data_IF_626360264077
#
_entry.id   IF_626360264077
#
_cell.length_a   1.000
_cell.length_b   1.000
_cell.length_c   1.000
_cell.angle_alpha   90.00
_cell.angle_beta   90.00
_cell.angle_gamma   90.00
#
_symmetry.space_group_name_H-M   'P 1'
#
loop_
_entity.id
_entity.type
_entity.pdbx_description
1 polymer ?
#
# COMPACT_ATOMS: atom_id res chain seq x y z
N UNK A 1 8.96 32.75 -20.13
CA UNK A 1 8.73 31.19 -19.43
C UNK A 1 7.32 30.87 -19.43
N UNK A 2 7.64 29.30 -20.01
CA UNK A 2 6.33 28.48 -19.57
C UNK A 2 5.22 28.53 -18.30
N UNK A 3 4.59 28.25 -18.34
CA UNK A 3 3.88 28.31 -17.26
C UNK A 3 3.99 26.89 -16.08
N UNK A 4 4.00 26.15 -17.11
CA UNK A 4 5.10 25.29 -15.99
C UNK A 4 6.38 25.29 -15.69
N UNK A 5 6.93 25.95 -16.51
CA UNK A 5 8.52 26.03 -15.98
C UNK A 5 8.25 27.28 -14.43
N UNK A 6 7.43 28.24 -14.44
CA UNK A 6 6.92 28.72 -13.37
C UNK A 6 6.70 28.50 -12.24
N UNK A 7 5.95 27.38 -12.08
CA UNK A 7 5.81 26.72 -11.47
C UNK A 7 6.31 25.72 -10.41
N UNK A 8 7.27 25.25 -11.73
CA UNK A 8 8.59 24.58 -11.20
C UNK A 8 9.36 25.29 -10.45
N UNK A 9 10.26 26.32 -10.93
CA UNK A 9 10.96 26.66 -10.01
C UNK A 9 10.52 27.57 -8.76
N UNK A 10 8.84 27.97 -8.63
CA UNK A 10 8.81 28.24 -7.21
C UNK A 10 8.52 27.15 -6.25
N UNK A 11 8.47 25.88 -7.00
CA UNK A 11 8.49 24.31 -6.41
C UNK A 11 9.33 24.28 -5.45
N UNK A 12 10.24 24.42 -6.28
CA UNK A 12 11.97 23.82 -6.04
C UNK A 12 12.43 24.99 -4.84
N UNK A 13 11.77 26.12 -5.17
CA UNK A 13 11.99 27.13 -4.35
C UNK A 13 11.22 27.15 -2.59
N UNK A 14 10.36 26.58 -2.51
CA UNK A 14 9.68 26.53 -1.31
C UNK A 14 9.07 25.41 -0.59
N UNK A 15 9.50 24.41 -2.04
CA UNK A 15 8.42 23.05 -1.60
C UNK A 15 9.93 21.80 -0.90
N UNK A 16 10.58 21.49 0.14
CA UNK A 16 11.59 20.32 0.11
C UNK A 16 10.12 18.68 -0.31
N UNK A 17 10.60 18.40 -1.78
CA UNK A 17 9.50 17.34 -2.56
C UNK A 17 10.06 16.05 -1.15
N UNK A 18 8.93 14.88 -1.46
CA UNK A 18 9.31 13.52 -0.11
C UNK A 18 9.87 12.70 -1.10
N UNK A 19 10.45 11.52 -1.03
CA UNK A 19 10.90 10.84 -1.15
C UNK A 19 12.19 11.03 -2.48
N UNK A 20 12.84 12.52 -2.36
CA UNK A 20 13.38 13.09 -2.93
C UNK A 20 14.93 13.76 -3.28
N UNK A 21 16.20 13.62 -3.26
CA UNK A 21 17.47 14.00 -3.16
C UNK A 21 16.81 15.38 -4.30
N UNK A 22 16.81 16.37 -3.68
CA UNK A 22 16.83 17.94 -3.92
C UNK A 22 17.77 18.30 -5.04
N UNK A 23 19.17 17.86 -4.43
CA UNK A 23 20.13 18.27 -5.98
C UNK A 23 19.84 17.89 -7.11
N UNK A 24 19.22 16.75 -7.07
CA UNK A 24 19.15 15.67 -8.51
C UNK A 24 17.91 16.59 -9.21
N UNK A 25 17.26 18.02 -8.65
CA UNK A 25 16.97 18.69 -9.90
C UNK A 25 17.39 20.35 -9.94
N UNK A 26 19.15 20.24 -10.15
CA UNK A 26 19.69 21.00 -10.72
C UNK A 26 19.80 20.89 -11.74
N UNK A 27 20.46 22.03 -12.37
CA UNK A 27 20.50 22.21 -13.99
C UNK A 27 21.10 20.98 -14.75
N UNK A 28 21.72 20.66 -14.40
CA UNK A 28 22.59 19.30 -14.60
C UNK A 28 22.39 17.80 -14.15
N UNK A 29 21.12 17.98 -13.49
CA UNK A 29 20.66 16.76 -12.52
C UNK A 29 20.14 16.08 -13.43
N UNK A 30 19.54 14.36 -12.51
CA UNK A 30 19.25 13.49 -13.22
C UNK A 30 17.79 13.62 -12.23
N UNK A 31 16.86 14.26 -11.70
CA UNK A 31 15.63 14.02 -11.14
C UNK A 31 14.93 13.72 -12.17
N UNK A 32 13.54 13.19 -11.84
CA UNK A 32 12.34 13.03 -12.46
C UNK A 32 11.48 14.33 -12.86
N UNK A 33 11.21 15.12 -14.07
CA UNK A 33 10.80 16.29 -14.38
C UNK A 33 9.64 16.46 -12.85
N UNK A 34 9.59 17.37 -12.41
CA UNK A 34 8.24 18.34 -11.52
C UNK A 34 7.62 18.12 -12.75
N UNK A 35 6.04 17.38 -12.57
CA UNK A 35 5.02 18.09 -13.10
C UNK A 35 3.73 18.81 -12.18
N UNK A 36 4.17 20.18 -13.19
CA UNK A 36 3.09 21.18 -12.17
C UNK A 36 1.58 20.93 -12.85
N UNK A 37 1.01 19.99 -11.68
CA UNK A 37 -0.34 19.47 -12.12
C UNK A 37 -1.43 20.60 -11.58
N UNK A 38 -2.36 20.86 -12.93
CA UNK A 38 -3.44 22.03 -12.40
C UNK A 38 -5.08 21.83 -12.25
N UNK A 39 -4.98 20.06 -12.47
CA UNK A 39 -6.44 19.66 -12.65
C UNK A 39 -6.26 18.19 -12.58
N UNK A 40 -7.09 17.34 -12.35
CA UNK A 40 -7.23 15.91 -12.23
C UNK A 40 -8.57 15.42 -12.50
N UNK A 41 -8.92 14.33 -13.42
CA UNK A 41 -10.44 13.89 -13.58
C UNK A 41 -10.07 12.40 -13.93
N UNK A 42 -10.83 11.85 -13.70
CA UNK A 42 -10.59 10.23 -13.87
C UNK A 42 -9.37 9.83 -13.77
N UNK A 43 -8.62 8.98 -14.68
CA UNK A 43 -7.55 8.35 -14.81
C UNK A 43 -6.27 9.63 -14.94
N UNK A 44 -6.78 10.66 -15.64
CA UNK A 44 -6.07 11.69 -16.11
C UNK A 44 -5.47 13.09 -14.91
N UNK A 45 -4.37 13.12 -15.17
CA UNK A 45 -3.77 14.39 -14.25
C UNK A 45 -3.52 15.37 -15.51
N UNK A 46 -3.70 16.64 -15.33
CA UNK A 46 -3.21 17.76 -16.43
C UNK A 46 -2.30 18.62 -15.82
N UNK A 47 -1.58 19.34 -16.93
CA UNK A 47 -0.84 20.10 -16.55
C UNK A 47 -1.38 21.74 -16.41
N UNK A 48 -0.81 23.11 -16.28
CA UNK A 48 -0.93 24.15 -16.84
C UNK A 48 -0.49 24.59 -18.13
N UNK A 49 0.10 23.60 -19.03
CA UNK A 49 -0.05 23.76 -20.36
C UNK A 49 -0.72 22.75 -20.85
N UNK A 50 -2.02 22.06 -20.47
CA UNK A 50 -2.82 21.45 -21.31
C UNK A 50 -1.98 19.74 -21.75
N UNK A 51 -1.06 19.85 -21.19
CA UNK A 51 -1.24 18.36 -21.55
C UNK A 51 -1.20 17.16 -20.57
N UNK A 52 -1.74 15.93 -20.52
CA UNK A 52 -2.36 15.08 -19.83
C UNK A 52 -1.38 13.87 -19.76
N UNK A 53 -1.26 13.61 -18.51
CA UNK A 53 -0.70 12.43 -18.29
C UNK A 53 -1.94 10.88 -17.11
N UNK A 54 -1.42 9.91 -18.08
CA UNK A 54 -2.55 8.39 -17.23
C UNK A 54 -1.61 8.25 -15.77
N UNK A 55 -2.68 8.15 -15.05
CA UNK A 55 -1.85 7.65 -13.80
C UNK A 55 -2.15 6.32 -13.22
N UNK A 56 -1.46 5.94 -13.71
CA UNK A 56 -1.24 4.49 -13.69
C UNK A 56 -0.67 3.63 -12.64
N UNK A 57 -0.61 4.16 -11.41
CA UNK A 57 -0.43 4.42 -10.21
C UNK A 57 -1.15 4.85 -8.98
N UNK A 58 -2.31 5.38 -9.31
CA UNK A 58 -3.23 5.76 -8.55
C UNK A 58 -2.93 6.90 -7.48
N UNK A 59 -1.63 7.93 -7.85
CA UNK A 59 -1.20 8.57 -7.26
C UNK A 59 -0.44 8.14 -6.09
N UNK A 60 -0.05 7.17 -5.81
CA UNK A 60 0.40 6.12 -4.86
C UNK A 60 0.30 5.49 -4.29
N UNK A 61 -0.94 4.73 -5.29
CA UNK A 61 -1.77 3.56 -4.89
C UNK A 61 -2.95 3.77 -3.63
N UNK A 62 -3.64 5.38 -3.73
CA UNK A 62 -4.74 6.02 -2.81
C UNK A 62 -6.00 5.84 -3.89
N UNK A 63 -5.80 6.62 -5.14
CA UNK A 63 -6.98 6.55 -5.82
C UNK A 63 -7.53 4.92 -6.33
N UNK A 64 -9.04 5.22 -5.90
CA UNK A 64 -9.47 4.15 -6.43
C UNK A 64 -10.40 4.26 -7.52
N UNK A 65 -11.00 5.39 -7.67
CA UNK A 65 -12.51 5.46 -8.50
C UNK A 65 -12.20 6.68 -9.38
N UNK A 66 -10.69 6.85 -9.93
CA UNK A 66 -10.47 8.09 -10.21
C UNK A 66 -10.28 9.72 -9.72
N UNK A 67 -9.93 10.12 -10.22
CA UNK A 67 -9.42 11.76 -10.04
C UNK A 67 -11.11 12.39 -9.44
N UNK A 68 -11.03 13.12 -8.44
CA UNK A 68 -12.58 14.17 -8.53
C UNK A 68 -13.89 13.54 -8.55
N UNK A 69 -13.74 12.25 -7.88
CA UNK A 69 -14.69 11.76 -8.71
C UNK A 69 -16.41 12.25 -8.24
N UNK A 70 -17.68 12.47 -8.77
CA UNK A 70 -18.29 13.36 -8.92
C UNK A 70 -19.28 13.25 -7.23
N UNK A 71 -19.42 11.68 -6.29
CA UNK A 71 -20.47 11.55 -5.44
C UNK A 71 -19.35 11.83 -4.09
N UNK A 72 -17.74 11.15 -4.09
CA UNK A 72 -16.84 11.47 -3.17
C UNK A 72 -16.98 12.97 -3.13
N UNK A 73 -17.06 14.35 -4.03
CA UNK A 73 -16.98 15.64 -4.30
C UNK A 73 -18.10 16.00 -3.73
N UNK A 74 -19.63 15.67 -4.31
CA UNK A 74 -20.39 15.92 -3.64
C UNK A 74 -21.13 15.59 -2.08
N UNK A 75 -20.19 14.66 -1.35
CA UNK A 75 -20.24 14.32 -0.19
C UNK A 75 -19.88 15.26 0.52
N UNK A 76 -18.60 15.38 0.33
CA UNK A 76 -17.75 16.61 0.93
C UNK A 76 -18.20 17.90 1.03
N UNK A 77 -18.80 18.71 -0.34
CA UNK A 77 -19.43 19.34 -0.04
C UNK A 77 -20.65 19.73 0.54
N UNK A 78 -21.29 18.36 0.99
CA UNK A 78 -22.73 18.35 1.57
C UNK A 78 -22.34 18.58 3.45
N UNK A 79 -21.46 17.41 3.44
CA UNK A 79 -20.66 17.55 4.62
C UNK A 79 -19.67 19.37 5.67
N UNK A 80 -19.50 19.77 4.30
CA UNK A 80 -18.77 21.04 5.23
C UNK A 80 -19.87 22.01 4.83
N UNK A 81 -20.77 21.83 4.68
CA UNK A 81 -22.20 22.68 5.36
C UNK A 81 -22.58 22.38 6.84
N UNK A 82 -22.09 21.47 6.94
CA UNK A 82 -22.48 20.87 8.56
C UNK A 82 -21.40 21.17 9.45
N UNK A 83 -20.71 20.24 9.37
CA UNK A 83 -19.46 20.32 10.71
C UNK A 83 -18.10 19.98 9.89
N UNK A 84 -17.20 20.66 9.69
CA UNK A 84 -15.74 20.27 9.38
C UNK A 84 -15.04 19.14 10.00
N UNK A 85 -15.27 19.53 11.29
CA UNK A 85 -13.84 19.16 12.04
C UNK A 85 -14.70 19.34 13.84
N UNK A 86 -14.28 18.56 14.64
CA UNK A 86 -14.76 18.59 15.90
C UNK A 86 -13.87 17.40 16.65
N UNK A 87 -13.16 17.77 17.98
CA UNK A 87 -12.50 16.45 18.44
C UNK A 87 -13.77 15.09 19.11
N UNK A 88 -13.20 14.21 18.92
CA UNK A 88 -13.80 12.74 19.48
C UNK A 88 -13.80 12.69 20.47
N UNK A 89 -12.39 13.30 21.71
CA UNK A 89 -12.72 13.04 22.89
C UNK A 89 -13.38 13.78 23.68
N UNK A 90 -14.84 13.44 24.20
CA UNK A 90 -15.74 13.47 24.69
C UNK A 90 -17.09 14.06 23.94
N UNK A 91 -16.67 13.76 22.43
CA UNK A 91 -17.96 14.17 21.64
C UNK A 91 -18.04 13.27 20.70
N UNK A 92 -19.16 12.97 19.67
CA UNK A 92 -19.08 12.71 18.62
C UNK A 92 -19.91 13.17 16.99
N UNK A 93 -19.81 12.25 16.48
CA UNK A 93 -20.63 12.79 15.29
C UNK A 93 -21.13 11.76 14.03
N UNK A 94 -22.10 11.81 13.74
CA UNK A 94 -22.61 10.84 12.52
C UNK A 94 -21.57 9.96 11.39
N UNK A 95 -21.13 10.95 10.53
CA UNK A 95 -20.14 10.25 9.69
C UNK A 95 -19.02 9.08 10.43
N UNK A 96 -18.63 9.46 11.88
CA UNK A 96 -17.45 8.32 12.09
C UNK A 96 -18.23 6.70 13.15
N UNK A 97 -19.79 7.28 13.32
CA UNK A 97 -20.27 6.31 14.06
C UNK A 97 -20.44 5.70 12.64
N UNK A 98 -21.36 6.27 11.49
CA UNK A 98 -21.79 5.18 10.51
C UNK A 98 -20.34 4.52 9.59
N UNK A 99 -19.28 5.37 9.49
CA UNK A 99 -18.15 4.44 8.98
C UNK A 99 -17.21 2.80 9.87
N UNK A 100 -17.61 3.68 11.74
CA UNK A 100 -17.46 2.74 12.34
C UNK A 100 -17.99 1.40 12.34
N UNK A 101 -19.60 1.75 12.19
CA UNK A 101 -20.43 0.41 11.88
C UNK A 101 -20.77 -0.15 10.91
N UNK A 102 -20.25 0.40 9.23
CA UNK A 102 -20.20 -0.46 8.50
C UNK A 102 -18.54 -1.07 8.02
N UNK A 103 -17.40 -0.69 8.59
CA UNK A 103 -16.41 -1.46 8.82
C UNK A 103 -16.19 -2.45 9.50
N UNK A 104 -17.12 -2.10 10.67
CA UNK A 104 -17.30 -3.55 11.60
C UNK A 104 -18.54 -4.45 11.17
N UNK A 105 -19.46 -4.42 10.19
CA UNK A 105 -19.94 -5.05 9.31
C UNK A 105 -19.09 -5.68 8.52
N UNK A 106 -18.39 -5.42 7.87
CA UNK A 106 -17.71 -5.80 6.80
C UNK A 106 -16.19 -6.88 6.85
N UNK A 107 -15.93 -6.15 8.40
CA UNK A 107 -15.09 -6.61 8.56
C UNK A 107 -14.89 -8.08 10.04
N UNK A 108 -15.95 -7.86 10.73
CA UNK A 108 -16.01 -8.78 11.91
C UNK A 108 -15.26 -7.94 13.00
N UNK A 109 -14.98 -7.34 13.20
CA UNK A 109 -13.93 -6.42 14.00
C UNK A 109 -14.97 -5.20 14.28
N UNK A 110 -15.15 -5.49 15.94
CA UNK A 110 -16.29 -4.19 16.30
C UNK A 110 -15.77 -2.90 16.89
N UNK A 111 -14.46 -2.78 16.74
CA UNK A 111 -14.05 -1.62 17.65
C UNK A 111 -12.76 -0.93 16.56
N UNK A 112 -13.20 0.45 16.18
CA UNK A 112 -12.17 1.05 15.15
C UNK A 112 -11.50 2.23 16.07
N UNK A 113 -10.31 2.45 15.79
CA UNK A 113 -9.77 3.63 16.07
C UNK A 113 -9.20 4.26 15.18
N UNK A 114 -9.39 5.89 15.40
CA UNK A 114 -8.69 6.16 13.67
C UNK A 114 -7.56 7.19 14.20
N UNK A 115 -6.79 7.49 13.16
CA UNK A 115 -5.53 7.69 12.33
C UNK A 115 -5.69 8.90 11.70
N UNK A 116 -4.76 9.41 11.15
CA UNK A 116 -4.63 10.44 9.93
C UNK A 116 -3.74 9.88 8.89
N UNK A 117 -2.72 8.83 8.84
CA UNK A 117 -2.41 8.34 7.83
C UNK A 117 -2.19 6.57 7.80
N UNK A 118 -1.41 6.39 6.97
CA UNK A 118 -1.31 4.75 7.03
C UNK A 118 0.18 4.70 8.07
N UNK A 119 1.10 5.36 8.43
CA UNK A 119 2.02 4.80 9.29
C UNK A 119 1.36 5.45 10.56
N UNK A 120 0.46 6.31 11.07
CA UNK A 120 -0.03 6.34 12.19
C UNK A 120 -1.08 5.14 12.51
N UNK A 121 -1.81 4.47 11.32
CA UNK A 121 -2.31 3.02 11.58
C UNK A 121 -1.59 2.30 12.37
N UNK A 122 -0.45 1.72 11.60
CA UNK A 122 0.61 1.26 12.32
C UNK A 122 0.74 1.92 13.43
N UNK A 123 1.37 2.24 13.85
CA UNK A 123 1.40 3.52 15.34
C UNK A 123 0.67 2.72 16.10
N UNK A 124 -0.60 2.60 15.82
CA UNK A 124 -1.97 2.69 17.26
C UNK A 124 -1.94 0.85 17.08
N UNK A 125 -1.67 -0.07 15.33
CA UNK A 125 -1.66 -1.00 15.85
C UNK A 125 -0.52 -1.63 17.02
N UNK A 126 0.54 -1.14 16.59
CA UNK A 126 1.61 -1.55 17.95
C UNK A 126 1.49 -1.48 19.41
N UNK A 127 0.96 -0.37 19.60
CA UNK A 127 1.16 0.78 20.63
C UNK A 127 -0.13 -0.34 21.55
N UNK A 128 -1.10 -0.41 20.61
CA UNK A 128 -2.01 -0.79 21.04
C UNK A 128 -2.25 -2.57 21.64
N UNK A 129 -1.52 -3.14 20.72
CA UNK A 129 -0.42 -4.63 21.18
C UNK A 129 -0.06 -5.13 22.08
N UNK A 130 1.03 -3.96 22.29
CA UNK A 130 1.75 -4.01 23.30
C UNK A 130 1.27 -3.39 25.23
N UNK A 131 -0.01 -2.64 25.02
CA UNK A 131 -0.65 -2.33 25.90
C UNK A 131 -1.35 -3.48 26.44
N UNK A 132 -2.32 -4.08 25.27
CA UNK A 132 -2.96 -4.93 25.61
C UNK A 132 -2.28 -6.26 26.66
N UNK A 133 -1.13 -7.00 26.02
CA UNK A 133 -0.42 -7.45 26.92
C UNK A 133 0.11 -7.07 28.31
N UNK A 134 0.55 -5.66 28.47
CA UNK A 134 0.51 -4.81 29.65
C UNK A 134 -0.44 -5.24 30.62
N UNK A 135 -2.01 -4.97 30.23
CA UNK A 135 -3.03 -4.60 31.05
C UNK A 135 -3.11 -6.07 31.24
N UNK A 136 -3.13 -7.91 30.14
CA UNK A 136 -3.37 -8.90 30.68
C UNK A 136 -2.25 -9.42 31.47
N UNK A 137 -1.59 -8.39 32.01
CA UNK A 137 -0.55 -8.74 33.61
C UNK A 137 0.98 -9.44 32.60
N UNK A 138 1.24 -9.39 30.90
CA UNK A 138 2.20 -9.63 30.43
C UNK A 138 2.93 -8.70 29.81
N UNK A 139 3.70 -7.96 30.18
CA UNK A 139 4.44 -6.84 30.10
C UNK A 139 5.56 -7.26 29.41
N UNK A 140 5.81 -8.15 29.58
CA UNK A 140 6.89 -9.06 28.77
C UNK A 140 6.88 -8.94 27.50
N UNK A 141 5.66 -9.11 26.97
CA UNK A 141 5.35 -9.81 25.17
C UNK A 141 5.25 -8.10 24.98
N UNK A 142 6.31 -7.34 24.31
CA UNK A 142 7.00 -5.96 23.66
C UNK A 142 7.17 -5.86 22.51
N UNK A 143 7.92 -7.11 22.07
CA UNK A 143 8.30 -7.14 20.93
C UNK A 143 7.42 -7.30 19.78
N UNK A 144 8.02 -7.23 18.14
CA UNK A 144 7.23 -7.46 16.94
C UNK A 144 8.16 -8.22 16.02
N UNK A 145 7.35 -8.79 14.94
CA UNK A 145 7.75 -9.70 13.98
C UNK A 145 7.24 -8.96 12.97
N UNK A 146 8.08 -8.65 11.99
CA UNK A 146 8.22 -8.20 10.45
C UNK A 146 8.68 -9.10 9.37
N UNK A 147 7.90 -8.84 8.20
CA UNK A 147 8.34 -9.95 7.36
C UNK A 147 9.14 -9.39 6.52
N UNK A 148 10.81 -9.86 5.95
CA UNK A 148 11.35 -9.22 5.03
C UNK A 148 11.03 -8.58 3.81
N UNK A 149 11.18 -7.07 3.28
CA UNK A 149 10.64 -6.54 2.67
C UNK A 149 9.57 -5.65 3.07
N UNK A 150 9.27 -6.18 4.77
CA UNK A 150 7.95 -5.09 4.67
C UNK A 150 7.75 -3.64 4.68
N UNK A 151 6.65 -3.24 4.68
CA UNK A 151 6.92 -1.41 4.29
C UNK A 151 5.61 -0.84 5.51
N UNK A 152 5.81 -0.65 6.59
CA UNK A 152 4.61 -0.05 7.24
C UNK A 152 4.63 1.18 7.29
N UNK A 153 5.15 2.35 6.67
CA UNK A 153 5.28 3.38 7.18
C UNK A 153 6.52 3.87 7.47
N UNK A 154 6.74 5.41 8.02
CA UNK A 154 8.13 6.13 8.05
C UNK A 154 8.33 6.84 9.50
N UNK A 155 7.42 6.60 10.64
CA UNK A 155 7.05 7.29 11.39
C UNK A 155 8.00 6.59 12.13
N UNK A 156 9.11 6.64 13.42
CA UNK A 156 9.86 5.89 14.32
C UNK A 156 9.36 4.41 14.85
N UNK A 157 8.08 4.36 14.91
CA UNK A 157 7.47 2.86 15.54
C UNK A 157 7.28 2.12 14.30
N UNK A 158 6.86 2.96 13.33
CA UNK A 158 6.35 2.17 12.11
C UNK A 158 7.79 1.64 11.30
N UNK A 159 9.18 2.75 11.32
CA UNK A 159 10.10 2.01 10.94
C UNK A 159 10.93 0.74 11.33
N UNK A 160 10.07 0.35 12.93
CA UNK A 160 10.44 -0.68 13.82
C UNK A 160 10.13 -1.85 12.99
N UNK A 161 8.91 -1.66 12.05
CA UNK A 161 9.05 -3.07 11.95
C UNK A 161 8.69 -2.87 9.98
N UNK A 162 9.13 -1.88 9.58
CA UNK A 162 9.64 -1.54 8.44
C UNK A 162 11.06 -2.43 7.64
N UNK A 163 10.97 -3.35 7.08
CA UNK A 163 12.66 -3.73 6.34
C UNK A 163 12.51 -3.43 5.19
N UNK A 164 12.72 -1.78 4.83
CA UNK A 164 13.43 -1.51 3.41
C UNK A 164 14.55 -0.53 3.81
N UNK A 165 15.70 -0.65 3.55
CA UNK A 165 17.01 -0.60 3.95
C UNK A 165 16.92 1.37 3.61
N UNK A 166 16.48 1.65 2.38
CA UNK A 166 16.44 3.21 1.71
C UNK A 166 15.76 3.60 3.05
N UNK A 167 14.93 3.40 3.70
CA UNK A 167 14.41 3.90 4.67
C UNK A 167 14.42 3.89 5.93
N UNK A 168 14.95 3.28 5.64
CA UNK A 168 15.45 2.62 7.92
C UNK A 168 16.83 2.77 8.37
N UNK A 169 17.66 3.04 7.04
CA UNK A 169 19.06 2.78 7.99
C UNK A 169 19.66 4.36 8.52
N UNK A 170 19.11 5.29 8.12
CA UNK A 170 19.61 6.10 8.38
C UNK A 170 19.04 6.75 9.74
N UNK A 171 17.99 6.43 10.32
CA UNK A 171 16.96 6.15 11.27
C UNK A 171 17.28 4.93 12.63
N UNK A 172 18.09 4.11 12.26
CA UNK A 172 18.68 2.95 12.93
C UNK A 172 18.90 3.27 14.30
N UNK A 173 19.79 4.42 14.81
CA UNK A 173 19.89 4.77 15.88
C UNK A 173 18.49 5.48 16.73
N UNK A 174 17.53 5.63 16.09
CA UNK A 174 16.13 5.94 17.09
C UNK A 174 15.68 4.77 17.26
N UNK A 175 15.21 3.31 16.57
CA UNK A 175 14.16 2.70 16.66
C UNK A 175 15.01 1.18 17.67
N UNK A 176 14.11 0.93 17.87
CA UNK A 176 14.07 -0.61 18.65
C UNK A 176 13.39 -1.55 17.32
N UNK A 177 14.35 -2.15 16.70
CA UNK A 177 14.12 -2.47 15.29
C UNK A 177 13.28 -4.43 16.07
N UNK A 178 12.31 -4.34 15.01
CA UNK A 178 11.45 -5.48 15.10
C UNK A 178 12.46 -7.10 14.43
N UNK A 179 12.20 -7.87 14.87
CA UNK A 179 12.79 -9.47 14.11
C UNK A 179 12.35 -9.08 12.81
N UNK A 180 12.52 -9.60 12.27
CA UNK A 180 12.22 -9.86 10.71
C UNK A 180 12.65 -11.76 10.56
N UNK A 181 11.18 -12.12 9.67
CA UNK A 181 11.49 -13.58 9.31
C UNK A 181 11.05 -13.24 7.62
N UNK A 182 11.53 -14.47 7.03
CA UNK A 182 11.74 -14.77 5.60
C UNK A 182 10.43 -14.28 4.95
N UNK A 183 10.55 -13.35 3.39
CA UNK A 183 9.69 -13.31 3.00
C UNK A 183 9.12 -14.34 2.40
N UNK A 184 7.32 -14.40 2.28
CA UNK A 184 7.01 -15.37 1.15
C UNK A 184 6.81 -15.36 -0.45
N UNK A 185 7.43 -14.37 -0.96
CA UNK A 185 7.83 -13.89 -1.95
C UNK A 185 7.61 -15.20 -3.04
N UNK A 186 6.45 -15.32 -4.25
CA UNK A 186 6.67 -16.36 -5.02
C UNK A 186 7.97 -16.52 -6.20
N UNK A 187 8.48 -15.37 -5.55
CA UNK A 187 9.97 -14.85 -6.92
C UNK A 187 10.93 -16.12 -6.33
N UNK A 188 10.87 -15.90 -4.80
CA UNK A 188 12.01 -16.74 -3.94
C UNK A 188 11.75 -18.22 -4.24
N UNK A 189 10.81 -18.97 -5.14
CA UNK A 189 10.82 -20.06 -5.52
C UNK A 189 11.93 -21.02 -6.25
N UNK A 190 12.24 -21.92 -5.55
CA UNK A 190 13.19 -22.75 -5.73
C UNK A 190 12.94 -23.62 -7.10
N UNK A 191 13.60 -24.19 -8.25
CA UNK A 191 12.85 -25.12 -9.07
C UNK A 191 12.03 -26.56 -8.56
N UNK A 192 10.92 -26.73 -9.31
CA UNK A 192 9.66 -27.25 -8.98
C UNK A 192 8.83 -26.87 -7.63
N UNK A 193 9.25 -25.59 -6.98
CA UNK A 193 8.65 -25.17 -5.64
C UNK A 193 7.72 -24.28 -6.23
N UNK A 194 6.22 -24.51 -6.23
CA UNK A 194 5.05 -23.72 -6.21
C UNK A 194 4.86 -22.51 -5.02
N UNK A 195 4.47 -21.92 -5.62
CA UNK A 195 4.12 -20.45 -4.44
C UNK A 195 3.16 -20.84 -3.43
N UNK A 196 3.23 -21.76 -3.17
CA UNK A 196 2.51 -22.52 -2.04
C UNK A 196 3.19 -22.73 -1.27
N UNK A 197 3.98 -23.71 -1.63
CA UNK A 197 5.53 -24.23 -0.98
C UNK A 197 5.91 -23.14 -0.71
N UNK A 198 7.00 -21.91 -1.31
CA UNK A 198 7.50 -21.18 -0.19
C UNK A 198 6.57 -20.49 0.50
N UNK A 199 5.38 -20.14 0.47
CA UNK A 199 4.72 -19.97 1.76
C UNK A 199 4.42 -20.57 2.78
N UNK A 200 4.15 -22.25 2.40
CA UNK A 200 5.10 -22.90 3.37
C UNK A 200 5.90 -22.72 4.14
N UNK A 201 6.98 -22.94 3.76
CA UNK A 201 8.60 -22.52 4.37
C UNK A 201 8.68 -21.58 4.74
N UNK A 202 7.93 -20.33 4.51
CA UNK A 202 7.96 -19.25 4.93
C UNK A 202 7.60 -18.87 5.94
N UNK A 203 6.28 -19.92 6.57
CA UNK A 203 5.62 -19.98 7.57
C UNK A 203 6.18 -21.18 8.80
N UNK A 204 7.15 -21.84 8.25
CA UNK A 204 7.79 -22.91 8.90
C UNK A 204 8.73 -21.98 9.99
N UNK A 205 9.79 -20.95 8.62
CA UNK A 205 10.52 -20.20 9.44
C UNK A 205 9.50 -19.08 10.63
N UNK A 206 8.87 -18.70 10.28
CA UNK A 206 7.63 -17.72 11.60
C UNK A 206 7.55 -18.38 12.93
N UNK A 207 7.12 -20.16 12.46
CA UNK A 207 6.98 -20.62 13.49
C UNK A 207 8.12 -21.36 14.42
N UNK A 208 9.23 -21.46 13.67
CA UNK A 208 10.62 -21.47 14.77
C UNK A 208 10.83 -20.47 15.44
N UNK A 209 10.68 -19.24 14.72
CA UNK A 209 10.87 -17.98 15.66
C UNK A 209 9.99 -17.63 16.86
N UNK A 210 8.18 -18.33 16.44
CA UNK A 210 7.69 -17.98 17.68
C UNK A 210 8.00 -18.87 18.78
N UNK A 211 8.05 -20.12 18.22
CA UNK A 211 8.32 -21.09 19.43
C UNK A 211 9.21 -21.19 19.90
N UNK A 212 10.17 -20.07 19.83
CA UNK A 212 11.28 -19.24 20.56
C UNK A 212 11.22 -18.19 21.52
N UNK A 213 10.73 -17.28 21.07
CA UNK A 213 10.15 -16.35 21.03
C UNK A 213 8.99 -15.89 21.35
N UNK A 214 7.74 -16.53 21.52
CA UNK A 214 6.75 -15.94 21.79
C UNK A 214 6.12 -15.28 22.73
N UNK A 215 6.76 -15.78 24.20
CA UNK A 215 6.54 -14.42 25.61
C UNK A 215 6.95 -13.56 25.64
N UNK A 216 7.77 -13.04 24.70
CA UNK A 216 8.50 -11.61 24.52
C UNK A 216 7.69 -10.91 23.28
N UNK A 217 7.16 -11.83 22.39
CA UNK A 217 6.71 -11.13 21.23
C UNK A 217 4.54 -10.60 21.01
N UNK A 218 4.18 -9.81 21.13
CA UNK A 218 3.27 -9.13 21.24
C UNK A 218 2.86 -9.13 19.74
N UNK A 219 3.11 -9.32 18.72
CA UNK A 219 2.26 -9.32 17.50
C UNK A 219 3.51 -9.59 16.31
N UNK A 220 3.00 -10.03 15.39
CA UNK A 220 3.48 -10.15 13.94
C UNK A 220 2.27 -9.36 12.95
N UNK A 221 3.32 -8.44 12.52
CA UNK A 221 2.75 -7.61 11.03
C UNK A 221 3.27 -8.31 9.91
N UNK A 222 2.02 -7.67 9.11
CA UNK A 222 2.05 -8.65 7.48
C UNK A 222 1.61 -7.67 6.40
N UNK A 223 1.82 -7.56 5.11
CA UNK A 223 1.18 -6.66 3.98
C UNK A 223 0.48 -8.34 3.70
N UNK A 224 -0.70 -8.44 3.55
CA UNK A 224 -1.70 -9.46 2.82
C UNK A 224 -1.32 -9.52 1.18
N UNK A 225 -1.23 -10.80 0.70
CA UNK A 225 -0.81 -11.21 -0.16
C UNK A 225 0.02 -10.21 -1.42
N UNK A 226 0.51 -8.78 -1.14
CA UNK A 226 1.55 -8.21 -2.33
C UNK A 226 2.25 -7.36 -0.95
N UNK A 227 3.36 -7.71 -0.71
CA UNK A 227 4.49 -6.57 -0.24
C UNK A 227 4.64 -5.39 -1.21
N UNK A 228 3.93 -4.42 -1.51
CA UNK A 228 3.98 -3.74 -2.56
C UNK A 228 5.66 -2.68 -2.26
N UNK A 229 6.23 -2.12 -1.40
CA UNK A 229 7.21 -1.38 -1.31
C UNK A 229 8.61 -2.32 -1.90
N UNK A 230 8.39 -3.72 -1.65
CA UNK A 230 9.30 -4.64 -2.19
C UNK A 230 9.80 -5.22 -3.70
N UNK A 231 8.60 -4.39 -4.36
CA UNK A 231 8.64 -4.82 -5.89
C UNK A 231 7.41 -5.00 -6.10
N UNK A 232 6.44 -5.39 -5.75
CA UNK A 232 5.20 -5.97 -5.40
C UNK A 232 5.49 -7.28 -5.67
N UNK A 233 6.24 -7.64 -4.18
CA UNK A 233 6.17 -9.24 -3.94
C UNK A 233 4.80 -9.62 -3.85
N UNK A 234 4.67 -10.82 -4.36
CA UNK A 234 3.10 -11.40 -4.17
C UNK A 234 3.57 -12.61 -3.85
N UNK A 235 2.56 -13.35 -3.16
CA UNK A 235 2.68 -14.72 -2.34
C UNK A 235 1.31 -15.32 -2.26
N UNK A 236 1.10 -16.63 -1.42
CA UNK A 236 0.23 -17.54 -1.97
C UNK A 236 -0.87 -17.02 -0.58
N UNK A 237 -2.31 -16.98 -0.51
CA UNK A 237 -2.86 -17.06 0.64
C UNK A 237 -2.37 -17.99 1.79
N UNK A 238 -1.53 -19.07 1.58
CA UNK A 238 -1.38 -20.19 2.49
C UNK A 238 -0.72 -19.90 3.84
N UNK A 239 -0.01 -18.43 3.18
CA UNK A 239 1.15 -17.72 4.49
C UNK A 239 0.08 -17.11 5.37
N UNK A 240 -0.68 -16.28 4.91
CA UNK A 240 -1.73 -15.93 6.07
C UNK A 240 -2.30 -16.81 6.47
N UNK A 241 -3.19 -17.65 6.23
CA UNK A 241 -3.83 -18.96 6.74
C UNK A 241 -2.71 -19.93 8.42
N UNK A 242 -1.10 -19.80 7.76
CA UNK A 242 -0.38 -20.27 8.68
C UNK A 242 -0.21 -19.34 9.43
N UNK A 243 -0.40 -18.20 9.25
CA UNK A 243 0.17 -17.25 10.18
C UNK A 243 -0.98 -16.86 11.45
N UNK A 244 -1.95 -16.93 10.78
CA UNK A 244 -3.48 -16.79 12.00
C UNK A 244 -3.20 -18.45 12.73
N UNK A 245 -3.07 -19.72 12.22
CA UNK A 245 -2.85 -20.49 13.12
C UNK A 245 -1.33 -20.81 13.92
N UNK A 246 0.02 -20.25 13.50
CA UNK A 246 0.90 -19.67 14.40
C UNK A 246 0.44 -19.02 15.46
N UNK A 247 -0.15 -17.36 15.26
CA UNK A 247 -0.42 -16.51 15.74
C UNK A 247 -1.23 -17.36 17.41
N UNK A 248 -2.55 -17.84 16.79
CA UNK A 248 -3.17 -18.48 17.50
C UNK A 248 -2.91 -19.31 18.81
N UNK A 249 -2.36 -20.48 18.11
CA UNK A 249 -1.32 -21.41 18.77
C UNK A 249 -0.32 -20.71 20.26
N UNK A 250 0.21 -19.70 19.61
CA UNK A 250 1.18 -18.68 20.37
C UNK A 250 1.17 -17.75 21.01
N UNK A 251 -0.40 -17.57 21.10
CA UNK A 251 -0.69 -16.39 21.35
C UNK A 251 -0.23 -14.71 21.32
N UNK A 252 -0.15 -14.98 20.24
CA UNK A 252 0.87 -13.47 19.61
C UNK A 252 -0.59 -13.18 18.89
N UNK A 253 -0.64 -11.57 18.67
CA UNK A 253 -1.66 -10.59 18.14
C UNK A 253 -0.99 -11.00 16.35
N UNK A 254 -1.93 -10.94 15.56
CA UNK A 254 -1.71 -10.88 14.06
C UNK A 254 -2.35 -9.16 14.13
N UNK A 255 -1.01 -9.03 13.19
CA UNK A 255 -2.00 -7.65 12.29
C UNK A 255 -2.04 -7.71 11.50
N UNK A 256 -2.90 -7.25 10.28
CA UNK A 256 -2.64 -7.02 9.18
C UNK A 256 -2.18 -5.59 7.95
N UNK A 257 -1.75 -5.25 7.41
CA UNK A 257 -1.38 -3.90 7.11
C UNK A 257 -2.23 -4.02 5.80
N UNK A 258 -3.82 -4.10 5.58
CA UNK A 258 -4.39 -3.68 3.72
C UNK A 258 -4.18 -2.19 3.59
N UNK A 259 -3.21 -1.31 4.13
CA UNK A 259 -3.27 0.05 3.72
C UNK A 259 -2.96 0.03 2.62
N UNK A 260 -2.36 -0.51 1.84
CA UNK A 260 -2.14 -0.45 -0.18
C UNK A 260 -2.81 -1.53 -0.57
N UNK A 261 -3.66 -2.16 0.08
CA UNK A 261 -3.78 -3.81 -0.77
C UNK A 261 -5.62 -4.12 -0.45
N UNK A 262 -5.89 -3.12 0.32
CA UNK A 262 -7.53 -3.12 0.73
C UNK A 262 -8.22 -2.81 0.00
N UNK A 263 -9.57 -2.35 0.01
CA UNK A 263 -10.10 -1.83 -1.08
C UNK A 263 -10.49 -2.75 -2.50
N UNK A 264 -10.75 -3.44 -2.83
CA UNK A 264 -10.73 -4.11 -3.88
C UNK A 264 -9.25 -4.74 -4.72
N UNK A 265 -8.09 -4.09 -4.57
CA UNK A 265 -6.60 -3.72 -4.88
C UNK A 265 -6.46 -5.11 -5.40
N UNK A 266 -6.56 -6.24 -4.60
CA UNK A 266 -6.22 -7.51 -4.95
C UNK A 266 -7.09 -8.23 -5.39
N UNK A 267 -9.00 -8.55 -5.26
CA UNK A 267 -9.95 -8.83 -6.19
C UNK A 267 -10.82 -9.05 -5.33
N UNK A 268 -10.43 -9.05 -4.25
CA UNK A 268 -11.57 -9.29 -3.19
C UNK A 268 -11.73 -7.86 -2.45
N UNK A 269 -12.85 -7.58 -1.48
CA UNK A 269 -12.82 -6.32 -0.60
C UNK A 269 -11.89 -5.99 0.20
N UNK A 270 -11.05 -7.21 1.04
CA UNK A 270 -10.12 -6.97 2.10
C UNK A 270 -9.09 -8.07 1.12
N UNK A 271 -7.61 -7.85 1.42
CA UNK A 271 -7.24 -8.95 0.90
C UNK A 271 -6.89 -10.51 1.82
N UNK A 272 -7.09 -10.10 3.09
CA UNK A 272 -7.50 -11.54 4.21
C UNK A 272 -8.50 -12.09 3.60
N UNK A 273 -9.49 -11.68 3.22
CA UNK A 273 -10.62 -12.52 3.01
C UNK A 273 -10.20 -13.63 1.86
N UNK A 274 -9.29 -13.43 1.38
CA UNK A 274 -8.55 -15.22 0.17
C UNK A 274 -8.16 -15.50 0.75
N UNK A 275 -7.70 -15.64 2.13
CA UNK A 275 -6.91 -16.21 3.25
C UNK A 275 -8.51 -17.16 4.14
N UNK A 276 -9.80 -16.43 4.01
CA UNK A 276 -10.47 -16.94 4.82
C UNK A 276 -9.98 -17.10 6.31
N UNK A 277 -9.58 -15.67 6.57
CA UNK A 277 -9.04 -15.31 8.29
C UNK A 277 -9.53 -14.36 8.56
N UNK A 278 -9.50 -13.93 10.32
CA UNK A 278 -9.74 -13.19 10.80
C UNK A 278 -8.40 -12.25 11.50
N UNK A 279 -7.91 -10.79 11.20
CA UNK A 279 -6.31 -10.77 12.39
C UNK A 279 -7.30 -10.19 13.25
N UNK A 280 -6.03 -10.27 14.38
CA UNK A 280 -6.53 -9.16 15.80
C UNK A 280 -6.75 -7.57 15.46
N UNK A 281 -5.47 -6.90 14.39
CA UNK A 281 -5.72 -5.81 14.09
C UNK A 281 -5.77 -5.61 12.67
N UNK A 282 -6.63 -4.81 11.81
CA UNK A 282 -6.46 -4.53 10.71
C UNK A 282 -6.54 -2.91 10.30
N UNK A 283 -5.16 -2.44 9.74
CA UNK A 283 -4.82 -1.65 9.57
C UNK A 283 -5.59 -0.63 7.98
N UNK A 284 -6.12 -0.06 8.00
CA UNK A 284 -6.77 0.55 6.78
C UNK A 284 -6.52 1.75 6.42
N UNK A 285 -5.98 2.43 5.08
CA UNK A 285 -6.10 3.80 4.68
C UNK A 285 -6.09 3.94 3.12
N UNK A 286 -5.18 5.04 2.86
CA UNK A 286 -5.20 4.85 1.28
C UNK A 286 -6.72 4.99 0.85
N UNK A 287 -6.98 3.96 0.09
CA UNK A 287 -7.92 3.51 -0.60
C UNK A 287 -9.31 3.53 0.42
N UNK A 288 -9.26 3.67 1.57
CA UNK A 288 -10.23 4.15 2.53
C UNK A 288 -11.05 5.24 1.81
N UNK A 289 -10.71 6.03 1.59
CA UNK A 289 -10.96 7.63 1.23
C UNK A 289 -11.57 7.88 -0.05
N UNK A 290 -11.41 6.64 -1.17
CA UNK A 290 -10.93 6.50 -2.96
C UNK A 290 -9.71 7.66 -3.12
N UNK A 291 -8.91 7.73 -2.80
CA UNK A 291 -7.52 8.52 -2.25
C UNK A 291 -8.08 10.20 -2.06
N UNK A 292 -8.85 10.55 -1.27
CA UNK A 292 -9.11 12.01 -1.53
C UNK A 292 -8.74 12.59 -0.45
N UNK A 293 -8.99 12.25 0.79
CA UNK A 293 -8.44 12.76 1.94
C UNK A 293 -7.70 11.65 2.88
N UNK A 294 -6.71 12.30 3.71
CA UNK A 294 -5.99 11.28 4.34
C UNK A 294 -7.21 11.40 5.85
N UNK A 295 -7.03 9.49 5.85
CA UNK A 295 -7.52 9.26 7.26
C UNK A 295 -6.97 7.49 7.27
N UNK A 296 -7.02 6.84 8.01
CA UNK A 296 -6.66 5.80 8.36
C UNK A 296 -7.60 5.16 9.96
N UNK A 297 -7.41 4.45 9.92
CA UNK A 297 -8.19 3.50 10.73
C UNK A 297 -7.69 2.30 11.26
N UNK A 298 -7.82 1.61 12.45
CA UNK A 298 -7.48 0.03 12.82
C UNK A 298 -8.57 -0.55 13.59
N UNK A 299 -9.04 -1.62 13.39
CA UNK A 299 -9.98 -2.08 13.64
C UNK A 299 -9.58 -3.37 14.17
N UNK A 300 -10.15 -3.75 15.71
CA UNK A 300 -9.94 -4.77 16.38
C UNK A 300 -10.79 -5.72 16.66
N UNK A 301 -10.56 -6.42 17.85
CA UNK A 301 -11.66 -7.61 18.27
C UNK A 301 -12.25 -6.76 19.38
N UNK A 302 -13.40 -7.40 20.23
CA UNK A 302 -13.79 -7.49 21.79
C UNK A 302 -13.42 -7.20 22.79
N UNK A 303 -12.20 -8.90 22.28
CA UNK A 303 -10.99 -9.38 23.28
C UNK A 303 -9.65 -8.49 23.54
N UNK A 304 -9.85 -7.89 22.59
CA UNK A 304 -8.65 -6.52 22.57
C UNK A 304 -9.20 -5.10 23.23
N UNK A 305 -10.28 -5.12 22.88
CA UNK A 305 -11.09 -4.02 23.44
C UNK A 305 -11.18 -3.51 24.67
N UNK A 306 -11.97 -5.35 25.31
CA UNK A 306 -11.93 -5.58 26.88
C UNK A 306 -10.67 -5.41 27.81
N UNK A 307 -9.34 -5.59 27.42
CA UNK A 307 -8.29 -5.67 28.03
C UNK A 307 -8.03 -3.76 28.08
N UNK A 308 -8.77 -2.61 28.06
CA UNK A 308 -8.56 -1.55 28.31
C UNK A 308 -10.19 -0.72 28.53
N UNK A 309 -11.06 -1.94 28.83
CA UNK A 309 -12.17 -1.19 29.44
C UNK A 309 -12.34 -1.36 30.83
N UNK A 310 -11.78 -0.33 31.90
CA UNK A 310 -11.38 -0.43 33.19
C UNK A 310 -11.89 0.10 34.17
N UNK A 311 -11.88 0.77 35.14
CA UNK A 311 -12.03 1.64 36.12
C UNK A 311 -10.54 2.53 36.40
N UNK A 312 -9.49 2.07 35.89
CA UNK A 312 -8.15 2.69 36.28
C UNK A 312 -7.95 3.56 34.73
N UNK A 313 -7.92 4.95 34.50
CA UNK A 313 -7.23 5.74 33.82
C UNK A 313 -6.38 5.25 33.07
N UNK A 314 -5.31 4.63 33.92
CA UNK A 314 -3.58 4.33 33.37
C UNK A 314 -3.84 3.22 32.58
N UNK A 315 -4.71 2.14 32.33
CA UNK A 315 -5.28 1.15 31.62
C UNK A 315 -6.18 1.37 30.17
N UNK A 316 -6.38 3.09 30.39
CA UNK A 316 -7.48 3.31 28.92
C UNK A 316 -6.01 3.28 27.38
N UNK A 317 -6.33 3.18 26.34
CA UNK A 317 -5.86 3.73 25.50
C UNK A 317 -5.92 5.07 24.90
N UNK A 318 -4.70 6.05 25.56
CA UNK A 318 -4.36 7.27 25.72
C UNK A 318 -3.91 7.96 24.59
N UNK A 319 -4.41 7.31 23.52
CA UNK A 319 -3.45 7.89 21.97
C UNK A 319 -4.34 8.91 21.47
N UNK A 320 -4.14 9.87 20.47
CA UNK A 320 -4.56 10.68 20.06
C UNK A 320 -4.05 11.50 18.91
N UNK A 321 -4.95 11.82 17.86
CA UNK A 321 -4.64 12.88 17.08
C UNK A 321 -5.64 14.32 16.88
N UNK A 322 -5.46 14.88 16.64
CA UNK A 322 -6.24 16.42 16.69
C UNK A 322 -7.06 16.40 15.81
N UNK A 323 -7.39 15.67 14.87
CA UNK A 323 -7.92 15.05 13.98
C UNK A 323 -8.53 13.89 13.27
N UNK A 324 -8.53 13.07 14.66
CA UNK A 324 -8.82 11.49 14.68
C UNK A 324 -10.35 11.74 14.90
N UNK A 325 -10.69 10.80 13.44
CA UNK A 325 -11.92 10.75 13.16
C UNK A 325 -12.42 11.80 12.42
N UNK A 326 -11.64 12.91 11.91
CA UNK A 326 -11.74 13.80 10.89
C UNK A 326 -13.43 13.23 10.07
N UNK A 327 -14.49 14.16 10.63
CA UNK A 327 -16.26 14.26 9.91
C UNK A 327 -16.06 14.18 8.83
N UNK A 328 -15.05 14.93 7.20
CA UNK A 328 -14.56 15.25 6.29
C UNK A 328 -14.26 13.73 5.88
N UNK A 329 -13.35 13.24 6.20
CA UNK A 329 -11.91 12.13 5.84
C UNK A 329 -13.11 10.94 6.15
N UNK A 330 -14.25 11.35 7.31
CA UNK A 330 -15.15 9.97 7.35
C UNK A 330 -15.97 9.66 6.62
N UNK A 331 -16.66 11.26 5.75
CA UNK A 331 -17.56 11.50 4.89
C UNK A 331 -17.25 10.82 3.50
N UNK A 332 -15.83 11.29 3.44
CA UNK A 332 -14.82 10.36 1.83
C UNK A 332 -15.12 9.18 1.91
N UNK A 333 -14.99 8.43 3.10
CA UNK A 333 -14.82 6.96 3.09
C UNK A 333 -16.07 6.16 3.16
N UNK A 334 -17.10 7.33 3.76
CA UNK A 334 -18.60 6.74 3.48
C UNK A 334 -18.89 6.71 2.30
N UNK A 335 -18.75 7.24 1.31
CA UNK A 335 -18.93 7.87 0.04
C UNK A 335 -18.21 6.78 -1.28
N UNK A 336 -16.80 6.56 -0.55
CA UNK A 336 -16.20 4.86 -0.64
C UNK A 336 -16.81 4.22 -1.12
N UNK A 337 -17.42 3.59 -0.14
CA UNK A 337 -18.30 2.63 0.42
C UNK A 337 -19.39 2.09 -0.15
N UNK A 338 -19.79 3.48 -0.46
CA UNK A 338 -21.46 3.54 -1.45
C UNK A 338 -21.36 3.21 -2.49
N UNK A 339 -19.80 3.59 -3.14
CA UNK A 339 -19.44 2.92 -4.50
C UNK A 339 -18.84 1.18 -4.68
N UNK A 340 -18.45 0.84 -3.81
CA UNK A 340 -18.84 -0.99 -3.71
C UNK A 340 -19.82 -1.33 -3.36
N UNK A 341 -20.61 -0.61 -2.73
CA UNK A 341 -22.34 -1.26 -2.90
C UNK A 341 -23.07 -1.25 -3.86
N UNK A 342 -22.37 -0.39 -4.67
CA UNK A 342 -23.24 -0.35 -6.11
C UNK A 342 -23.01 -1.95 -6.63
N UNK A 343 -24.13 -2.38 -7.55
CA UNK A 343 -23.55 -3.82 -7.97
C UNK A 343 -22.59 -4.06 -8.88
N UNK A 344 -21.47 -5.19 -8.65
CA UNK A 344 -20.57 -5.41 -9.50
C UNK A 344 -19.73 -4.60 -9.43
N UNK A 345 -18.94 -3.95 -8.62
CA UNK A 345 -17.47 -3.12 -9.00
C UNK A 345 -16.60 -4.20 -8.48
N UNK A 346 -16.56 -4.96 -7.53
CA UNK A 346 -15.44 -6.13 -7.51
C UNK A 346 -15.01 -6.83 -9.03
N UNK A 347 -16.38 -6.89 -9.30
CA UNK A 347 -17.05 -7.70 -10.35
C UNK A 347 -16.51 -7.28 -11.80
N UNK A 348 -16.87 -6.11 -11.64
CA UNK A 348 -15.97 -5.18 -12.83
C UNK A 348 -14.60 -5.11 -12.69
N UNK A 349 -14.39 -5.16 -11.73
CA UNK A 349 -12.67 -5.25 -11.21
C UNK A 349 -11.94 -6.21 -11.95
N UNK A 350 -12.85 -7.87 -11.74
CA UNK A 350 -12.17 -8.58 -12.48
C UNK A 350 -11.97 -8.82 -13.61
N UNK A 351 -13.26 -8.23 -14.67
CA UNK A 351 -12.89 -8.28 -16.06
C UNK A 351 -12.28 -7.10 -16.36
N UNK A 352 -11.88 -5.59 -16.14
CA UNK A 352 -10.79 -5.21 -16.05
C UNK A 352 -9.36 -5.40 -16.16
N UNK A 353 -9.03 -5.88 -14.82
CA UNK A 353 -7.80 -6.97 -14.97
C UNK A 353 -8.09 -7.97 -15.43
N UNK A 354 -8.60 -8.83 -15.85
CA UNK A 354 -8.10 -9.71 -17.07
C UNK A 354 -7.94 -9.05 -18.54
N UNK A 355 -9.07 -7.67 -18.86
CA UNK A 355 -8.38 -7.07 -19.97
C UNK A 355 -6.98 -6.13 -20.11
N UNK A 356 -7.03 -6.13 -19.05
CA UNK A 356 -5.36 -5.12 -18.75
C UNK A 356 -4.53 -5.68 -18.71
N UNK A 357 -4.45 -7.39 -18.45
CA UNK A 357 -3.52 -8.75 -18.34
C UNK A 357 -3.62 -8.71 -19.98
N UNK A 358 -4.44 -9.25 -20.67
CA UNK A 358 -3.89 -9.39 -22.01
C UNK A 358 -3.59 -7.96 -23.28
N UNK A 359 -3.82 -6.54 -22.39
CA UNK A 359 -3.32 -5.92 -23.15
C UNK A 359 -1.58 -5.63 -22.63
N UNK A 360 -1.28 -6.26 -21.69
CA UNK A 360 -0.37 -6.19 -21.07
C UNK A 360 1.07 -7.46 -21.80
N UNK A 361 0.01 -7.96 -22.25
CA UNK A 361 0.45 -9.86 -22.84
C UNK A 361 2.21 -9.55 -23.60
N UNK A 362 2.12 -7.91 -24.02
CA UNK A 362 3.63 -7.77 -24.92
C UNK A 362 4.87 -7.47 -23.89
N UNK A 363 3.72 -7.01 -22.96
CA UNK A 363 5.08 -6.54 -21.78
C UNK A 363 5.58 -7.43 -20.85
N UNK A 364 4.49 -8.57 -20.50
CA UNK A 364 4.54 -9.87 -20.02
C UNK A 364 5.74 -10.83 -20.54
N UNK A 365 5.59 -10.84 -22.19
CA UNK A 365 6.48 -11.63 -22.95
C UNK A 365 8.02 -10.93 -23.67
N UNK A 366 7.99 -10.17 -22.88
CA UNK A 366 9.05 -9.37 -23.52
C UNK A 366 10.86 -9.78 -23.15
N UNK A 367 12.27 -9.74 -23.71
CA UNK A 367 12.89 -10.98 -23.77
C UNK A 367 13.49 -10.54 -22.27
N UNK A 368 13.46 -9.19 -21.79
CA UNK A 368 14.21 -8.57 -20.92
C UNK A 368 13.09 -8.95 -19.67
N UNK A 369 12.15 -9.21 -19.71
CA UNK A 369 10.86 -9.17 -18.83
C UNK A 369 10.67 -10.89 -17.80
N UNK A 370 10.85 -10.84 -16.65
CA UNK A 370 10.99 -11.62 -15.28
C UNK A 370 9.96 -11.70 -14.60
N UNK A 371 9.53 -12.36 -13.74
CA UNK A 371 8.24 -13.00 -12.86
C UNK A 371 7.44 -11.99 -13.11
N UNK A 372 6.72 -12.03 -14.59
CA UNK A 372 5.47 -11.26 -14.53
C UNK A 372 4.43 -12.06 -14.09
N UNK A 373 3.77 -10.68 -13.33
CA UNK A 373 2.93 -11.37 -11.91
C UNK A 373 1.70 -10.69 -11.70
N UNK A 374 0.81 -10.50 -11.57
CA UNK A 374 -0.95 -10.13 -11.13
C UNK A 374 -1.04 -10.50 -9.92
N UNK A 375 -1.71 -9.79 -9.21
CA UNK A 375 -3.07 -10.05 -8.40
C UNK A 375 -4.22 -8.76 -8.13
N UNK A 376 -5.27 -8.67 -8.46
CA UNK A 376 -5.80 -8.00 -9.20
C UNK A 376 -6.19 -6.97 -9.98
N UNK A 377 -6.33 -5.62 -9.61
CA UNK A 377 -5.44 -4.61 -10.30
C UNK A 377 -4.04 -3.90 -10.04
N UNK A 378 -3.44 -5.20 -9.72
CA UNK A 378 -2.08 -5.00 -9.34
C UNK A 378 -0.96 -5.80 -10.21
N UNK A 379 -0.40 -5.47 -11.19
CA UNK A 379 0.71 -5.61 -12.08
C UNK A 379 1.89 -5.64 -11.74
N UNK A 380 2.68 -6.54 -11.87
CA UNK A 380 4.43 -6.32 -12.03
C UNK A 380 5.00 -6.59 -12.92
N UNK A 381 6.29 -6.52 -13.45
CA UNK A 381 7.26 -7.28 -14.04
C UNK A 381 8.70 -6.55 -13.88
N UNK A 382 9.53 -7.73 -13.54
CA UNK A 382 10.91 -7.28 -13.06
C UNK A 382 12.11 -7.45 -14.12
N UNK A 383 12.33 -6.22 -14.47
CA UNK A 383 13.21 -6.14 -15.59
C UNK A 383 14.81 -6.38 -15.36
N UNK A 384 15.30 -7.40 -16.33
CA UNK A 384 16.97 -7.70 -16.49
C UNK A 384 17.48 -6.06 -17.11
N UNK A 385 18.46 -5.39 -16.68
CA UNK A 385 18.90 -3.94 -17.18
C UNK A 385 20.35 -4.35 -16.51
N UNK A 386 21.31 -3.40 -17.18
CA UNK A 386 22.79 -3.37 -16.63
C UNK A 386 22.56 -1.90 -16.01
N UNK A 387 22.09 -1.08 -16.31
CA UNK A 387 21.49 0.78 -15.99
C UNK A 387 21.21 0.36 -14.55
N UNK A 388 21.85 1.39 -13.88
CA UNK A 388 22.08 1.37 -12.32
C UNK A 388 20.99 2.33 -11.79
N UNK A 389 20.24 3.30 -12.60
CA UNK A 389 19.28 4.05 -12.39
C UNK A 389 18.23 3.93 -13.29
N UNK A 390 17.45 2.66 -13.90
CA UNK A 390 16.39 2.18 -14.79
C UNK A 390 15.48 2.64 -14.43
N UNK A 391 14.75 2.46 -13.15
CA UNK A 391 13.34 3.09 -12.95
C UNK A 391 13.50 4.48 -13.20
N UNK A 392 14.28 5.19 -12.67
CA UNK A 392 14.64 6.99 -13.50
C UNK A 392 14.56 7.36 -14.94
N UNK A 393 15.32 6.28 -15.63
CA UNK A 393 14.96 6.70 -16.85
C UNK A 393 13.58 6.08 -17.57
N UNK A 394 13.18 4.97 -17.53
CA UNK A 394 11.87 4.33 -17.68
C UNK A 394 10.84 5.43 -16.98
N UNK A 395 10.68 5.95 -15.83
CA UNK A 395 9.72 7.23 -15.62
C UNK A 395 10.12 8.32 -16.40
N UNK A 396 10.84 8.71 -16.90
CA UNK A 396 11.28 9.91 -17.41
C UNK A 396 10.70 9.52 -19.04
N UNK A 397 10.95 8.17 -19.82
CA UNK A 397 10.44 8.03 -21.31
C UNK A 397 8.82 7.48 -20.76
N UNK A 398 8.70 7.29 -19.62
CA UNK A 398 7.00 7.01 -19.66
C UNK A 398 5.94 8.67 -19.61
N UNK A 399 6.55 9.09 -19.08
CA UNK A 399 6.60 10.67 -18.88
C UNK A 399 6.06 11.45 -20.63
N UNK A 400 7.47 11.01 -21.15
CA UNK A 400 6.74 11.68 -22.16
C UNK A 400 5.90 11.02 -23.61
N UNK A 401 5.53 9.60 -22.88
CA UNK A 401 4.44 9.08 -23.10
C UNK A 401 3.05 9.18 -22.93
N UNK A 402 3.26 10.54 -21.74
CA UNK A 402 1.98 10.43 -21.05
C UNK A 402 1.28 9.85 -19.70
N UNK A 403 2.06 9.09 -19.49
CA UNK A 403 2.13 7.94 -18.94
C UNK A 403 2.67 8.49 -17.20
N UNK A 404 2.14 8.63 -15.98
CA UNK A 404 2.50 8.43 -14.76
C UNK A 404 3.23 7.23 -14.25
N UNK A 405 4.13 6.65 -14.37
CA UNK A 405 4.93 5.18 -13.76
C UNK A 405 6.06 5.74 -13.12
N UNK A 406 6.13 5.03 -11.90
CA UNK A 406 7.40 4.99 -10.96
C UNK A 406 7.87 3.50 -10.80
N UNK A 407 8.53 2.74 -11.56
CA UNK A 407 8.80 1.87 -10.72
C UNK A 407 9.95 1.79 -9.61
N UNK A 408 10.12 0.55 -8.94
CA UNK A 408 10.67 0.03 -7.67
C UNK A 408 11.84 -0.11 -8.09
N UNK A 409 13.22 0.19 -8.04
CA UNK A 409 14.41 -0.46 -8.82
C UNK A 409 13.94 -0.68 -10.19
N UNK A 410 14.30 -2.24 -10.29
CA UNK A 410 13.84 -2.91 -11.98
C UNK A 410 12.31 -3.52 -11.74
N UNK A 411 11.99 -3.34 -11.13
CA UNK A 411 10.40 -3.78 -11.27
C UNK A 411 9.51 -2.95 -11.41
N UNK A 412 8.99 -3.04 -13.15
CA UNK A 412 7.77 -2.12 -13.83
C UNK A 412 6.78 -2.53 -12.77
N UNK A 413 5.47 -1.47 -12.35
CA UNK A 413 4.57 -1.85 -11.68
C UNK A 413 3.39 -0.90 -12.71
N UNK A 414 1.84 -1.59 -12.67
CA UNK A 414 0.65 -0.64 -12.91
C UNK A 414 0.13 -1.28 -11.84
N UNK A 415 -0.72 -0.06 -11.48
CA UNK A 415 -2.24 0.03 -10.43
C UNK A 415 -2.86 1.35 -10.37
N UNK A 416 -3.30 0.66 -11.97
CA UNK A 416 -4.63 1.87 -12.53
C UNK A 416 -5.78 2.17 -11.59
N UNK A 417 -6.39 3.40 -11.39
CA UNK A 417 -7.90 3.39 -10.90
C UNK A 417 -8.93 2.51 -11.44
N UNK A 418 -10.04 2.23 -10.97
CA UNK A 418 -11.10 1.34 -11.62
C UNK A 418 -11.70 1.17 -12.53
N UNK A 419 -11.65 2.91 -12.74
CA UNK A 419 -12.22 2.81 -14.18
C UNK A 419 -11.67 3.70 -15.20
N UNK A 420 -10.70 2.93 -15.26
CA UNK A 420 -9.92 3.09 -16.84
C UNK A 420 -10.56 2.40 -17.40
N UNK A 421 -11.34 2.33 -18.61
CA UNK A 421 -11.70 2.57 -20.01
C UNK A 421 -10.78 1.22 -20.57
N UNK A 422 -11.41 0.69 -21.65
CA UNK A 422 -10.56 0.05 -22.57
C UNK A 422 -9.18 1.10 -23.50
N UNK A 423 -9.99 1.84 -24.11
CA UNK A 423 -8.84 2.61 -24.75
C UNK A 423 -7.92 3.45 -24.12
N UNK A 424 -7.86 3.42 -22.41
CA UNK A 424 -6.71 3.74 -21.64
C UNK A 424 -6.04 2.72 -21.59
N UNK A 425 -6.62 1.51 -21.23
CA UNK A 425 -5.62 0.66 -20.56
C UNK A 425 -4.87 0.05 -21.98
N UNK A 426 -5.25 0.00 -23.14
CA UNK A 426 -4.18 0.11 -24.31
C UNK A 426 -2.89 1.50 -24.43
N UNK A 427 -3.95 2.31 -24.00
CA UNK A 427 -2.84 3.94 -24.05
C UNK A 427 -1.85 3.31 -23.21
N UNK A 428 -1.96 3.17 -22.13
CA UNK A 428 -1.19 2.38 -21.13
C UNK A 428 -0.18 1.46 -21.13
N UNK A 429 -0.63 0.23 -21.45
CA UNK A 429 0.28 -1.30 -22.37
C UNK A 429 0.84 -0.14 -23.51
N UNK A 430 0.82 0.22 -24.46
CA UNK A 430 1.65 0.71 -25.59
C UNK A 430 2.36 1.70 -24.71
N UNK A 431 2.20 2.49 -24.27
CA UNK A 431 3.34 3.56 -24.22
C UNK A 431 4.07 2.73 -22.52
N UNK A 432 3.74 1.46 -21.98
CA UNK A 432 4.30 1.33 -20.96
C UNK A 432 5.51 0.21 -21.72
N UNK A 433 5.04 -0.05 -22.41
CA UNK A 433 6.04 -0.90 -23.29
C UNK A 433 7.22 0.00 -24.21
N UNK A 434 6.77 1.14 -25.18
CA UNK A 434 7.52 1.97 -25.33
C UNK A 434 8.47 2.57 -25.03
N UNK A 435 8.26 3.02 -23.66
CA UNK A 435 9.29 3.21 -22.58
C UNK A 435 9.99 2.36 -21.90
N UNK A 436 9.81 0.97 -22.17
CA UNK A 436 10.83 -0.10 -21.83
C UNK A 436 11.64 -0.03 -22.58
N UNK A 437 11.66 -0.31 -24.01
CA UNK A 437 12.30 -0.51 -24.98
C UNK A 437 13.01 0.92 -25.16
N UNK A 438 12.79 2.00 -25.27
CA UNK A 438 13.61 3.59 -25.30
C UNK A 438 14.45 3.03 -23.76
N UNK A 439 14.15 2.80 -22.50
CA UNK A 439 15.24 2.51 -21.58
C UNK A 439 16.19 1.66 -21.85
N UNK A 440 15.62 0.64 -22.51
CA UNK A 440 17.12 -0.71 -22.55
C UNK A 440 17.62 -0.29 -23.98
N UNK A 441 17.57 0.68 -24.87
CA UNK A 441 18.07 1.21 -25.81
C UNK A 441 19.33 2.01 -25.70
N UNK A 442 18.73 2.46 -24.32
CA UNK A 442 19.84 3.75 -23.59
C UNK A 442 21.35 2.78 -23.29
N UNK A 443 21.14 1.21 -22.68
CA UNK A 443 22.42 0.27 -22.55
C UNK A 443 23.30 0.17 -23.85
N UNK A 444 24.64 0.69 -22.83
CA UNK A 444 25.84 0.57 -23.66
C UNK A 444 26.51 -0.83 -24.06
N UNK A 445 25.75 -1.78 -22.99
CA UNK A 445 26.34 -3.23 -23.09
C UNK A 445 24.98 -3.64 -22.84
N UNK A 446 24.54 -4.45 -23.71
CA UNK A 446 23.05 -5.90 -23.18
C UNK A 446 23.66 -6.82 -22.49
N UNK A 447 22.75 -6.56 -21.59
CA UNK A 447 22.88 -8.16 -20.20
C UNK A 447 22.35 -9.23 -21.21
N UNK A 448 23.47 -10.06 -21.42
CA UNK A 448 22.80 -11.35 -22.01
C UNK A 448 21.89 -11.75 -21.65
N UNK A 449 20.86 -12.25 -21.87
CA UNK A 449 19.30 -12.71 -21.40
C UNK A 449 19.68 -14.26 -21.54
N UNK A 450 20.05 -14.90 -20.31
CA UNK A 450 20.40 -16.06 -20.48
C UNK A 450 19.09 -16.94 -20.74
N UNK A 451 18.80 -17.63 -22.43
CA UNK A 451 18.56 -18.68 -22.92
C UNK A 451 18.03 -19.81 -22.02
N UNK A 452 16.80 -19.86 -21.80
CA UNK A 452 16.30 -20.75 -21.69
C UNK A 452 16.99 -21.84 -21.70
N UNK A 453 17.95 -22.69 -20.85
CA UNK A 453 18.04 -24.05 -20.91
C UNK A 453 17.01 -25.17 -20.58
N UNK A 454 16.03 -25.31 -21.28
CA UNK A 454 15.28 -25.95 -21.39
C UNK A 454 15.81 -26.63 -22.76
N UNK A 455 16.47 -28.05 -22.25
CA UNK A 455 16.39 -29.12 -22.98
C UNK A 455 17.78 -30.12 -22.47
N UNK A 456 17.48 -30.79 -21.77
CA UNK A 456 17.90 -32.19 -22.16
C UNK A 456 16.85 -32.82 -20.99
#
# INVERSE_FOLDING_TARGET
MSANAAWRQRSLAAVWHPCTQMKLHAPDGTALPLIPVARAEGVWLHDHEGRRYLDAISSWWVNLFGHNHPAIRAALIDQLHTLDHVMLAGFTHAPVVELSERLAALTGLGHAFYGSDGASATEIALKMSAHHWRNAGRAGKNRFVGVAGGYHGETVGALAVTDIPLFREAYAPLVRLAATVPSPDARGAAPGESPADVAERAAAALGDWLAEHHEETAAVIIEPLIQCAAGMAMHDPVYLRRARELCDRYQVHLVLDEIAVGFGRTGTLFAHEQAGIRPDFLCLSKGLTGGTLPLSVVLTTDAVFAAFYDDEVARGFLHSHSYTGNPLACRAALATLDLFEQPDVLRQNVGTSERLAMQFAPISKHPRVRHARRKGMVFAWDVVSSLPDFGRRYARHALAQGLLLRPIGHTLYAMPPYVIDEAEGEFLARGALAALDATLAEETEPVPVAGDRDGV
#
